data_IF_050695289163
#
_entry.id   IF_050695289163
#
_cell.length_a   1.000
_cell.length_b   1.000
_cell.length_c   1.000
_cell.angle_alpha   90.00
_cell.angle_beta   90.00
_cell.angle_gamma   90.00
#
_symmetry.space_group_name_H-M   'P 1'
#
loop_
_entity.id
_entity.type
_entity.pdbx_description
1 polymer ?
#
# COMPACT_ATOMS: atom_id res chain seq x y z
N UNK A 1 27.78 6.39 -4.77
CA UNK A 1 26.86 5.31 -4.04
C UNK A 1 25.58 5.00 -5.20
N UNK A 2 25.49 3.65 -5.68
CA UNK A 2 24.44 3.64 -6.71
C UNK A 2 23.21 3.15 -5.40
N UNK A 3 22.38 3.95 -5.77
CA UNK A 3 21.06 4.11 -5.05
C UNK A 3 20.17 2.40 -5.77
N UNK A 4 20.13 1.62 -4.53
CA UNK A 4 19.71 0.41 -4.68
C UNK A 4 18.26 0.79 -4.87
N UNK A 5 17.68 0.85 -6.49
CA UNK A 5 16.61 0.67 -6.95
C UNK A 5 16.17 -0.47 -6.13
N UNK A 6 14.99 -0.64 -5.14
CA UNK A 6 14.36 -1.65 -4.18
C UNK A 6 13.34 -2.25 -5.27
N UNK A 7 13.60 -3.34 -5.88
CA UNK A 7 13.03 -3.76 -7.04
C UNK A 7 11.56 -4.28 -6.30
N UNK A 8 10.53 -3.59 -6.27
CA UNK A 8 9.33 -4.07 -5.41
C UNK A 8 8.55 -4.80 -6.51
N UNK A 9 8.26 -6.35 -5.39
CA UNK A 9 7.63 -7.47 -6.70
C UNK A 9 6.28 -6.69 -6.87
N UNK A 10 5.88 -7.15 -8.08
CA UNK A 10 4.55 -6.48 -9.02
C UNK A 10 3.55 -6.89 -8.05
N UNK A 11 3.55 -8.57 -7.27
CA UNK A 11 2.51 -8.67 -6.73
C UNK A 11 1.93 -7.72 -5.30
N UNK A 12 3.41 -7.34 -4.90
CA UNK A 12 3.03 -6.46 -3.74
C UNK A 12 2.62 -4.56 -4.13
N UNK A 13 3.10 -4.45 -5.00
CA UNK A 13 2.70 -3.28 -6.27
C UNK A 13 1.00 -3.23 -6.12
N UNK A 14 0.42 -4.75 -6.95
CA UNK A 14 -0.54 -4.59 -7.27
C UNK A 14 -1.62 -4.75 -5.80
N UNK A 15 -1.11 -5.00 -4.75
CA UNK A 15 -2.23 -5.05 -3.39
C UNK A 15 -1.92 -3.68 -2.86
N UNK A 16 -0.80 -2.86 -3.12
CA UNK A 16 -0.42 -1.41 -2.77
C UNK A 16 -1.88 -0.48 -3.43
N UNK A 17 -1.46 -0.48 -5.09
CA UNK A 17 -2.74 -0.07 -6.35
C UNK A 17 -4.21 -0.20 -5.43
N UNK A 18 -4.65 -1.43 -4.63
CA UNK A 18 -6.03 -1.90 -4.20
C UNK A 18 -6.19 -0.77 -2.80
N UNK A 19 -4.95 -1.05 -1.85
CA UNK A 19 -5.26 0.13 -0.91
C UNK A 19 -5.09 1.81 -1.30
N UNK A 20 -4.82 2.17 -2.21
CA UNK A 20 -4.62 3.73 -3.07
C UNK A 20 -5.65 3.51 -3.34
N UNK A 21 -6.82 2.73 -4.02
CA UNK A 21 -7.40 2.88 -4.84
C UNK A 21 -8.71 2.82 -3.65
N UNK A 22 -8.82 2.33 -2.64
CA UNK A 22 -10.00 1.92 -1.90
C UNK A 22 -9.91 3.19 -0.80
N UNK A 23 -9.17 3.39 -0.06
CA UNK A 23 -8.11 4.17 1.05
C UNK A 23 -7.74 5.60 0.70
N UNK A 24 -7.43 6.05 -0.22
CA UNK A 24 -6.20 7.08 -0.73
C UNK A 24 -5.87 7.23 0.28
N UNK A 25 -5.59 8.31 0.81
CA UNK A 25 -4.76 9.10 1.92
C UNK A 25 -5.27 8.78 3.66
N UNK A 26 -6.88 8.33 3.10
CA UNK A 26 -7.59 7.63 4.10
C UNK A 26 -6.81 6.53 5.05
N UNK A 27 -7.22 6.53 6.56
CA UNK A 27 -6.56 5.80 7.52
C UNK A 27 -7.75 4.19 7.11
N UNK A 28 -7.31 3.22 7.81
CA UNK A 28 -8.07 2.11 7.66
C UNK A 28 -7.07 1.30 8.40
N UNK A 29 -7.75 0.29 8.92
CA UNK A 29 -7.53 -1.17 9.61
C UNK A 29 -6.51 -2.35 8.90
N UNK A 30 -6.22 -3.42 9.55
CA UNK A 30 -5.65 -4.44 8.79
C UNK A 30 -6.93 -5.30 8.76
N UNK A 31 -8.08 -5.49 9.36
CA UNK A 31 -9.57 -6.05 9.22
C UNK A 31 -9.99 -5.55 7.39
N UNK A 32 -10.15 -4.39 7.42
CA UNK A 32 -10.57 -4.18 5.90
C UNK A 32 -10.08 -4.27 4.89
N UNK A 33 -8.77 -4.57 4.60
CA UNK A 33 -8.15 -5.30 3.87
C UNK A 33 -7.89 -6.85 3.71
N UNK A 34 -8.46 -7.43 4.76
CA UNK A 34 -8.20 -8.56 5.03
C UNK A 34 -9.17 -9.91 3.83
N UNK A 35 -10.52 -9.09 4.02
CA UNK A 35 -11.09 -9.72 2.95
C UNK A 35 -9.98 -10.09 1.51
N UNK A 36 -9.37 -9.21 1.09
CA UNK A 36 -8.94 -9.32 -0.38
C UNK A 36 -7.46 -9.64 0.10
N UNK A 37 -6.71 -9.40 0.81
CA UNK A 37 -5.59 -9.91 1.25
C UNK A 37 -5.28 -11.54 1.71
N UNK A 38 -6.32 -11.90 2.63
CA UNK A 38 -6.07 -13.24 3.07
C UNK A 38 -5.43 -13.63 3.84
N UNK A 39 -4.68 -14.84 3.68
CA UNK A 39 -3.43 -15.33 4.78
C UNK A 39 -2.49 -14.41 4.54
N UNK A 40 -1.87 -13.74 3.39
CA UNK A 40 -0.84 -12.98 3.51
C UNK A 40 -1.24 -10.94 3.59
N UNK A 41 -2.17 -11.00 4.62
CA UNK A 41 -2.54 -9.59 4.50
C UNK A 41 -1.57 -8.83 5.75
N UNK A 42 -1.03 -9.51 6.93
CA UNK A 42 -0.11 -9.36 8.05
C UNK A 42 1.37 -9.04 6.80
N UNK A 43 1.47 -9.76 6.40
CA UNK A 43 2.79 -10.22 5.46
C UNK A 43 3.10 -8.74 4.18
N UNK A 44 1.98 -8.71 3.79
CA UNK A 44 1.41 -7.85 2.74
C UNK A 44 1.99 -6.09 3.27
N UNK A 45 0.84 -6.13 4.21
CA UNK A 45 0.85 -4.54 5.33
C UNK A 45 2.26 -4.73 5.88
N UNK A 46 3.28 -5.09 6.24
CA UNK A 46 4.85 -5.25 7.03
C UNK A 46 5.61 -4.75 5.68
N UNK A 47 5.32 -5.48 4.76
CA UNK A 47 6.51 -5.25 3.67
C UNK A 47 6.24 -4.10 3.39
N UNK A 48 4.49 -3.29 3.07
CA UNK A 48 4.31 -2.26 2.56
C UNK A 48 4.67 -1.13 3.48
N UNK A 49 4.89 -1.32 4.73
CA UNK A 49 5.12 -0.35 6.03
C UNK A 49 6.71 0.28 5.55
N UNK A 50 7.49 -1.24 5.48
CA UNK A 50 8.74 -1.14 5.15
C UNK A 50 9.85 -0.90 3.97
N UNK A 51 8.86 -0.64 2.82
CA UNK A 51 8.96 -0.22 1.86
C UNK A 51 8.65 1.19 1.72
N UNK A 52 8.24 1.82 3.13
CA UNK A 52 7.61 3.56 2.89
C UNK A 52 6.62 3.72 2.72
N UNK A 53 5.70 2.79 1.91
CA UNK A 53 4.41 3.17 1.29
C UNK A 53 3.07 2.95 2.08
N UNK A 54 3.20 2.36 3.37
CA UNK A 54 2.38 2.69 4.10
C UNK A 54 3.12 3.34 5.50
N UNK A 55 2.10 4.13 6.03
CA UNK A 55 2.74 4.53 7.43
C UNK A 55 1.57 3.76 8.48
N UNK A 56 2.28 3.21 9.42
CA UNK A 56 1.45 2.59 10.63
C UNK A 56 1.67 3.55 11.70
N UNK A 57 0.47 3.13 12.26
CA UNK A 57 0.51 4.18 13.60
C UNK A 57 -0.85 3.44 14.79
N UNK A 58 -0.56 3.70 15.79
CA UNK A 58 -1.64 3.17 16.83
C UNK A 58 -2.59 4.48 17.42
N UNK A 59 -4.02 3.75 16.82
CA UNK A 59 -5.14 4.51 17.79
C UNK A 59 -5.77 3.60 18.34
N UNK A 60 -5.98 4.23 19.67
CA UNK A 60 -7.41 3.53 20.81
C UNK A 60 -6.81 1.97 21.16
N UNK A 61 -5.15 1.78 21.11
CA UNK A 61 -4.59 0.42 21.48
C UNK A 61 -4.88 -0.66 19.55
N UNK A 62 -5.29 -0.13 18.50
CA UNK A 62 -5.34 -0.81 17.41
C UNK A 62 -4.64 -0.20 16.39
N UNK A 63 -3.48 -1.40 15.47
CA UNK A 63 -3.16 -0.74 14.50
C UNK A 63 -3.69 -0.13 13.43
N UNK A 64 -3.39 1.02 12.88
CA UNK A 64 -4.30 1.91 11.75
C UNK A 64 -2.69 1.77 10.90
N UNK A 65 -3.22 1.99 9.69
CA UNK A 65 -2.45 2.02 8.24
C UNK A 65 -3.07 3.58 7.52
N UNK A 66 -2.09 4.04 6.84
CA UNK A 66 -2.84 5.15 5.60
C UNK A 66 -1.59 5.16 5.13
N UNK A 67 -2.11 5.31 3.35
CA UNK A 67 -1.17 5.07 1.96
C UNK A 67 -0.67 6.41 2.07
N UNK A 68 1.04 6.05 1.89
CA UNK A 68 1.98 6.87 1.47
C UNK A 68 2.80 6.85 0.26
N UNK A 69 2.08 7.53 -0.78
CA UNK A 69 2.92 7.09 -2.38
C UNK A 69 4.07 8.03 -1.56
N UNK A 70 4.86 7.00 -2.97
CA UNK A 70 6.49 7.97 -3.04
C UNK A 70 6.75 8.38 -4.61
N UNK A 71 7.02 9.45 -4.91
CA UNK A 71 7.48 10.22 -6.12
C UNK A 71 7.60 9.01 -7.13
N UNK A 72 8.01 7.95 -6.87
CA UNK A 72 8.38 7.19 -8.00
C UNK A 72 7.16 6.57 -8.12
N UNK A 73 6.33 5.94 -7.51
CA UNK A 73 5.34 5.17 -7.68
C UNK A 73 3.95 6.02 -7.95
N UNK A 74 3.90 6.97 -7.44
CA UNK A 74 2.80 8.55 -8.21
C UNK A 74 2.20 7.98 -9.16
N UNK A 75 3.26 7.91 -10.40
CA UNK A 75 3.03 7.92 -11.73
C UNK A 75 2.46 6.69 -12.55
N UNK A 76 2.56 5.49 -11.74
CA UNK A 76 2.31 4.35 -11.90
C UNK A 76 0.91 4.15 -11.20
N UNK A 77 0.96 4.72 -10.01
CA UNK A 77 -0.21 4.89 -9.47
C UNK A 77 -1.76 5.21 -10.70
N UNK A 78 -1.32 6.17 -10.89
CA UNK A 78 -2.38 7.06 -11.89
C UNK A 78 -2.73 6.64 -12.78
N UNK A 79 -1.13 6.13 -13.95
CA UNK A 79 -1.74 5.23 -14.80
C UNK A 79 -2.82 4.46 -14.61
N UNK A 80 -2.88 3.31 -13.63
CA UNK A 80 -3.71 2.64 -12.74
C UNK A 80 -4.83 3.01 -12.80
N UNK A 81 -5.01 4.29 -12.29
CA UNK A 81 -6.23 4.56 -11.58
C UNK A 81 -7.38 5.00 -13.11
N UNK A 82 -6.25 5.39 -14.05
CA UNK A 82 -6.79 6.29 -14.87
C UNK A 82 -7.40 4.35 -16.04
N UNK A 83 -6.76 3.51 -16.20
CA UNK A 83 -6.71 2.53 -16.85
C UNK A 83 -8.77 1.90 -16.43
N UNK A 84 -8.44 1.96 -14.82
CA UNK A 84 -9.76 1.63 -13.65
C UNK A 84 -10.67 2.49 -13.85
N UNK A 85 -10.80 3.89 -14.29
CA UNK A 85 -12.03 4.54 -14.20
C UNK A 85 -12.50 4.65 -15.84
N UNK A 86 -11.98 4.15 -16.81
CA UNK A 86 -12.24 4.02 -18.33
C UNK A 86 -12.96 2.96 -18.83
#
# INVERSE_FOLDING_TARGET
MSKETKVIPNWLFLRYTYIWIRFKEQQFYSSDVKKQFKRTTNTCLKALTEAGWLISFKEEGKTMFRARPTKEILEDLYAFEYIFQS
#
